data_IF_057024008582
#
_entry.id   IF_057024008582
#
_cell.length_a   1.000
_cell.length_b   1.000
_cell.length_c   1.000
_cell.angle_alpha   90.00
_cell.angle_beta   90.00
_cell.angle_gamma   90.00
#
_symmetry.space_group_name_H-M   'P 1'
#
loop_
_entity.id
_entity.type
_entity.pdbx_description
1 polymer ?
#
# COMPACT_ATOMS: atom_id res chain seq x y z
N UNK A 1 -9.77 6.96 15.70
CA UNK A 1 -9.60 8.41 15.42
C UNK A 1 -10.69 8.99 14.43
N UNK A 2 -11.98 7.96 13.92
CA UNK A 2 -12.78 8.39 13.06
C UNK A 2 -13.58 9.05 14.04
N UNK A 3 -13.95 8.49 15.40
CA UNK A 3 -14.58 8.68 16.60
C UNK A 3 -14.58 9.38 17.25
N UNK A 4 -13.22 9.78 17.83
CA UNK A 4 -12.91 10.52 19.06
C UNK A 4 -12.43 11.99 18.55
N UNK A 5 -12.97 13.25 19.17
CA UNK A 5 -12.39 14.15 18.93
C UNK A 5 -11.34 14.57 19.80
N UNK A 6 -10.05 14.43 19.51
CA UNK A 6 -9.27 15.63 21.11
C UNK A 6 -9.62 16.64 21.00
N UNK A 7 -9.69 17.29 22.63
CA UNK A 7 -9.89 18.85 22.94
C UNK A 7 -9.16 19.66 21.91
N UNK A 8 -8.40 19.86 21.65
CA UNK A 8 -7.68 20.39 20.52
C UNK A 8 -7.27 20.13 19.55
N UNK A 9 -7.46 20.97 18.30
CA UNK A 9 -6.80 21.19 16.97
C UNK A 9 -7.89 20.54 16.15
N UNK A 10 -8.99 20.26 16.49
CA UNK A 10 -10.18 19.32 15.68
C UNK A 10 -9.71 17.54 15.78
N UNK A 11 -11.10 17.55 14.54
CA UNK A 11 -10.64 15.46 14.68
C UNK A 11 -9.08 15.24 14.11
N UNK A 12 -9.11 15.59 12.62
CA UNK A 12 -7.61 14.55 12.54
C UNK A 12 -6.36 15.43 12.78
N UNK A 13 -6.14 16.75 12.66
CA UNK A 13 -4.78 17.25 13.24
C UNK A 13 -4.33 16.93 14.40
N UNK A 14 -5.82 16.96 15.30
CA UNK A 14 -5.59 16.27 17.04
C UNK A 14 -4.80 15.08 16.99
N UNK A 15 -5.19 14.03 16.50
CA UNK A 15 -4.80 13.16 16.21
C UNK A 15 -3.26 12.71 15.54
N UNK A 16 -2.72 13.50 14.47
CA UNK A 16 -1.80 13.66 13.74
C UNK A 16 -0.75 14.36 15.02
N UNK A 17 -1.12 15.09 15.66
CA UNK A 17 -0.31 16.14 16.60
C UNK A 17 0.17 14.60 17.56
N UNK A 18 -0.69 14.23 18.14
CA UNK A 18 -0.70 12.92 19.44
C UNK A 18 -0.05 12.13 18.67
N UNK A 19 0.16 11.38 17.82
CA UNK A 19 0.99 10.59 17.09
C UNK A 19 2.26 11.09 16.76
N UNK A 20 2.22 12.11 16.31
CA UNK A 20 3.53 12.38 16.11
C UNK A 20 4.63 12.94 17.39
N UNK A 21 4.27 13.39 18.36
CA UNK A 21 4.51 13.65 19.43
C UNK A 21 4.88 12.50 20.52
N UNK A 22 4.06 11.38 20.25
CA UNK A 22 4.95 9.84 20.58
C UNK A 22 5.50 9.48 19.85
N UNK A 23 5.45 9.43 18.67
CA UNK A 23 7.09 8.94 17.93
C UNK A 23 7.92 9.63 18.42
N UNK A 24 8.05 10.90 18.31
CA UNK A 24 9.30 11.62 18.81
C UNK A 24 9.72 10.91 20.21
N UNK A 25 8.48 11.57 21.30
CA UNK A 25 9.26 10.85 22.68
C UNK A 25 9.49 9.10 22.49
N UNK A 26 9.51 8.28 21.91
CA UNK A 26 9.65 7.17 21.22
C UNK A 26 11.02 6.80 20.42
N UNK A 27 11.15 7.89 19.88
CA UNK A 27 13.08 7.76 19.78
C UNK A 27 13.55 8.63 19.96
N UNK A 28 13.48 9.68 20.54
CA UNK A 28 14.20 9.79 21.57
C UNK A 28 14.42 9.03 22.77
N UNK A 29 13.72 8.59 23.27
CA UNK A 29 14.06 7.09 24.30
C UNK A 29 14.78 6.29 23.48
N UNK A 30 14.71 5.66 22.07
CA UNK A 30 15.67 4.61 21.62
C UNK A 30 17.10 5.58 21.88
N UNK A 31 16.96 6.83 21.71
CA UNK A 31 18.59 7.22 21.42
C UNK A 31 19.29 6.60 22.63
N UNK A 32 18.45 6.69 23.98
CA UNK A 32 18.88 6.58 25.10
C UNK A 32 19.56 5.20 25.43
N UNK A 33 18.32 4.37 24.71
CA UNK A 33 19.07 2.73 24.81
C UNK A 33 20.40 1.98 24.37
N UNK A 34 21.27 1.29 24.77
CA UNK A 34 22.16 0.18 24.74
C UNK A 34 22.20 -0.72 24.01
N UNK A 35 22.04 -1.05 22.61
CA UNK A 35 21.56 -1.93 21.98
C UNK A 35 22.25 -3.26 22.56
N UNK A 36 23.25 -3.27 22.92
CA UNK A 36 24.13 -4.49 23.85
C UNK A 36 23.60 -4.94 25.20
N UNK A 37 22.53 -3.87 25.87
CA UNK A 37 22.57 -4.09 27.34
C UNK A 37 20.97 -4.06 27.36
N UNK A 38 19.77 -3.46 26.86
CA UNK A 38 18.68 -2.91 26.70
C UNK A 38 17.93 -3.51 25.88
N UNK A 39 18.14 -4.70 24.71
CA UNK A 39 17.52 -5.25 24.06
C UNK A 39 15.99 -5.34 23.88
N UNK A 40 15.80 -6.24 25.04
CA UNK A 40 14.39 -6.04 24.97
C UNK A 40 13.34 -4.85 25.34
N UNK A 41 14.06 -3.33 25.76
CA UNK A 41 13.49 -2.57 26.02
C UNK A 41 13.31 -1.37 24.45
N UNK A 42 14.64 -2.07 24.07
CA UNK A 42 14.31 -1.44 22.48
C UNK A 42 13.65 -1.64 21.52
N UNK A 43 13.17 -3.55 21.98
CA UNK A 43 12.44 -4.04 21.03
C UNK A 43 11.10 -3.39 21.05
N UNK A 44 10.63 -3.02 22.34
CA UNK A 44 9.34 -2.60 23.33
C UNK A 44 9.32 -1.15 22.55
N UNK A 45 10.23 -0.34 22.09
CA UNK A 45 10.62 0.49 21.49
C UNK A 45 10.21 0.53 19.92
N UNK A 46 10.49 -0.33 19.69
CA UNK A 46 10.20 -0.54 18.06
C UNK A 46 8.94 -1.08 17.96
N UNK A 47 8.26 -1.52 19.14
CA UNK A 47 6.83 -1.98 18.58
C UNK A 47 6.12 -0.60 18.63
N UNK A 48 6.48 0.12 19.78
CA UNK A 48 5.75 1.29 19.83
C UNK A 48 5.74 2.77 18.92
N UNK A 49 7.16 2.37 18.33
CA UNK A 49 7.30 3.20 16.92
C UNK A 49 6.32 2.92 16.08
N UNK A 50 6.64 1.30 15.68
CA UNK A 50 5.77 0.97 14.43
C UNK A 50 4.63 1.14 15.07
N UNK A 51 3.69 1.08 16.33
CA UNK A 51 2.43 1.02 16.28
C UNK A 51 2.00 2.87 16.15
N UNK A 52 2.65 3.76 16.90
CA UNK A 52 2.44 5.04 16.44
C UNK A 52 2.51 5.29 14.94
N UNK A 53 3.92 5.10 14.40
CA UNK A 53 4.00 5.01 12.95
C UNK A 53 2.98 4.73 11.89
N UNK A 54 2.21 2.92 12.34
CA UNK A 54 0.97 3.00 11.30
C UNK A 54 -0.22 3.83 11.45
N UNK A 55 -0.47 4.73 13.05
CA UNK A 55 -1.53 5.48 13.47
C UNK A 55 -1.48 6.71 12.64
N UNK A 56 -0.46 7.06 12.81
CA UNK A 56 -0.07 8.17 12.11
C UNK A 56 -0.54 8.09 10.41
N UNK A 57 0.40 6.87 9.92
CA UNK A 57 -0.12 7.07 8.11
C UNK A 57 -1.49 7.19 8.17
N UNK A 58 -2.73 6.13 9.02
CA UNK A 58 -4.16 6.32 9.12
C UNK A 58 -4.55 7.47 8.90
N UNK A 59 -3.91 7.88 10.15
CA UNK A 59 -4.72 9.96 9.86
C UNK A 59 -4.10 10.84 9.31
N UNK A 60 -3.16 10.63 8.35
CA UNK A 60 -2.46 11.78 7.43
C UNK A 60 -3.35 11.25 6.00
N UNK A 61 -3.31 9.95 5.82
CA UNK A 61 -3.82 9.69 4.39
C UNK A 61 -5.58 10.26 4.61
N UNK A 62 -6.03 10.05 5.67
CA UNK A 62 -7.41 10.25 6.04
C UNK A 62 -7.35 11.89 5.39
N UNK A 63 -6.66 12.48 6.28
CA UNK A 63 -6.27 14.27 6.34
C UNK A 63 -6.32 14.63 5.14
N UNK A 64 -5.56 13.99 4.00
CA UNK A 64 -5.20 13.90 2.72
C UNK A 64 -6.81 13.86 1.83
N UNK A 65 -7.60 12.66 1.86
CA UNK A 65 -8.55 12.15 1.38
C UNK A 65 -9.49 13.58 1.87
N UNK A 66 -9.96 13.80 3.48
CA UNK A 66 -11.09 14.73 3.46
C UNK A 66 -10.49 16.28 2.58
N UNK A 67 -9.57 16.29 3.05
CA UNK A 67 -8.58 18.48 2.46
C UNK A 67 -8.50 18.33 1.04
N UNK A 68 -8.59 17.11 -0.10
CA UNK A 68 -8.08 17.32 -1.21
C UNK A 68 -9.52 17.21 -2.42
N UNK A 69 -9.93 17.94 -2.98
CA UNK A 69 -10.81 17.93 -3.61
C UNK A 69 -10.39 16.98 -4.69
N UNK A 70 -11.51 16.11 -5.87
CA UNK A 70 -11.14 15.05 -6.51
C UNK A 70 -10.35 15.45 -7.51
N UNK A 71 -10.05 16.82 -8.17
CA UNK A 71 -8.75 16.77 -8.98
C UNK A 71 -7.71 17.49 -8.56
N UNK A 72 -7.09 17.54 -7.35
CA UNK A 72 -6.05 17.71 -6.78
C UNK A 72 -5.64 16.35 -6.35
N UNK A 73 -6.48 15.14 -6.11
CA UNK A 73 -6.00 13.66 -5.61
C UNK A 73 -5.03 13.58 -5.82
N UNK A 74 -4.77 13.66 -7.33
CA UNK A 74 -3.52 13.00 -8.12
C UNK A 74 -2.01 13.93 -7.95
N UNK A 75 -2.57 14.78 -7.69
CA UNK A 75 -1.11 15.77 -7.01
C UNK A 75 -1.14 15.47 -5.43
N UNK A 76 -1.71 15.92 -5.03
CA UNK A 76 -1.62 15.47 -3.83
C UNK A 76 -1.30 14.07 -3.17
N UNK A 77 -1.59 13.21 -3.80
CA UNK A 77 -1.01 11.96 -4.37
C UNK A 77 0.27 11.56 -4.48
N UNK A 78 0.76 12.62 -5.50
CA UNK A 78 2.17 12.84 -5.99
C UNK A 78 3.05 13.50 -4.83
N UNK A 79 2.70 14.40 -3.96
CA UNK A 79 3.26 15.30 -3.51
C UNK A 79 3.63 14.15 -1.89
N UNK A 80 2.74 13.47 -1.91
CA UNK A 80 3.07 12.17 -0.11
C UNK A 80 3.95 11.26 -1.39
N UNK A 81 3.61 11.39 -2.03
CA UNK A 81 5.04 9.92 -2.59
C UNK A 81 6.35 10.94 -2.59
N UNK A 82 6.12 11.55 -3.10
CA UNK A 82 7.54 12.67 -2.88
C UNK A 82 8.52 12.72 -1.50
N UNK A 83 7.35 13.06 -0.21
CA UNK A 83 7.88 13.32 0.82
C UNK A 83 7.99 12.03 1.27
N UNK A 84 7.53 11.29 1.15
CA UNK A 84 7.63 9.73 1.93
C UNK A 84 9.39 8.86 1.15
N UNK A 85 9.43 9.50 0.03
CA UNK A 85 10.76 8.70 -0.82
C UNK A 85 11.82 9.25 -0.41
N UNK A 86 11.71 10.87 -0.26
CA UNK A 86 12.72 12.08 0.69
C UNK A 86 12.99 11.25 1.56
N UNK A 87 12.19 11.25 2.45
CA UNK A 87 12.05 10.60 3.82
C UNK A 87 12.70 9.19 4.47
N UNK A 88 12.56 8.45 2.96
CA UNK A 88 13.22 7.05 3.22
C UNK A 88 14.73 7.01 2.61
N UNK A 89 15.25 8.26 2.31
CA UNK A 89 16.18 8.71 2.13
C UNK A 89 17.49 8.85 3.14
N UNK A 90 16.75 9.85 3.50
CA UNK A 90 16.86 10.57 4.49
C UNK A 90 17.33 9.62 6.05
N UNK A 91 16.34 9.24 6.35
CA UNK A 91 15.98 7.99 7.62
C UNK A 91 16.94 6.65 7.58
N UNK A 92 17.17 6.36 6.04
CA UNK A 92 17.81 5.35 5.92
C UNK A 92 19.34 5.53 5.19
N UNK A 93 19.68 6.08 4.34
CA UNK A 93 21.07 5.90 3.72
C UNK A 93 21.90 6.96 4.75
N UNK A 94 20.92 8.49 4.78
CA UNK A 94 21.74 9.48 5.51
C UNK A 94 21.99 9.70 6.87
N UNK A 95 20.79 9.14 7.49
CA UNK A 95 21.27 8.78 8.80
C UNK A 95 22.16 7.74 9.23
N UNK A 96 22.54 6.61 8.72
CA UNK A 96 23.39 5.40 8.77
C UNK A 96 24.42 6.42 8.91
N UNK A 97 24.85 6.79 7.37
CA UNK A 97 26.12 7.67 7.29
C UNK A 97 26.32 8.65 8.25
N UNK A 98 25.64 9.25 8.59
CA UNK A 98 25.92 10.39 9.89
C UNK A 98 25.93 9.65 11.08
N UNK A 99 25.04 8.20 11.49
CA UNK A 99 25.68 7.62 12.80
C UNK A 99 27.40 7.18 12.47
N UNK A 100 27.39 6.55 11.46
CA UNK A 100 28.67 5.50 11.74
C UNK A 100 30.38 6.68 11.42
N UNK A 101 29.79 8.13 10.55
CA UNK A 101 31.00 8.70 10.69
C UNK A 101 31.20 10.20 11.40
N UNK A 102 29.91 10.64 11.86
CA UNK A 102 30.33 12.07 12.81
C UNK A 102 28.96 11.77 14.03
N UNK A 103 28.27 11.66 14.22
CA UNK A 103 27.51 11.83 14.93
C UNK A 103 27.43 10.30 16.41
N UNK A 104 27.60 9.06 15.80
CA UNK A 104 27.22 7.96 16.82
C UNK A 104 25.19 7.72 16.67
N UNK A 105 25.10 6.63 17.08
CA UNK A 105 24.16 6.06 16.88
C UNK A 105 23.04 6.93 18.06
N UNK A 106 23.06 7.59 19.55
CA UNK A 106 22.40 8.24 20.00
C UNK A 106 22.14 9.72 19.82
N UNK A 107 23.24 10.77 18.80
CA UNK A 107 22.61 11.73 18.23
C UNK A 107 22.06 11.50 17.26
N UNK A 108 22.21 10.44 16.16
CA UNK A 108 21.40 10.03 14.79
C UNK A 108 19.72 9.98 15.64
N UNK A 109 19.50 9.23 16.34
CA UNK A 109 18.42 9.20 16.72
C UNK A 109 17.50 10.53 17.11
N UNK A 110 18.26 11.50 17.94
CA UNK A 110 17.92 12.48 18.74
C UNK A 110 17.74 13.72 17.44
N UNK A 111 18.47 13.50 15.99
CA UNK A 111 18.36 14.64 14.84
C UNK A 111 17.53 13.79 13.91
N UNK A 112 16.75 12.53 14.18
CA UNK A 112 16.02 11.90 13.56
C UNK A 112 14.40 12.14 14.00
N UNK A 113 14.62 12.28 15.25
CA UNK A 113 13.18 12.90 16.08
C UNK A 113 13.37 14.29 16.13
N UNK A 114 13.93 15.21 16.27
CA UNK A 114 14.31 16.35 15.25
C UNK A 114 13.24 17.32 14.62
N UNK A 115 14.03 16.49 13.02
CA UNK A 115 13.11 16.28 12.25
C UNK A 115 11.88 16.10 12.05
N UNK A 116 11.16 14.99 12.55
CA UNK A 116 9.65 15.13 13.13
C UNK A 116 9.24 16.23 13.41
N UNK A 117 9.84 17.16 14.35
CA UNK A 117 9.13 18.58 14.38
C UNK A 117 9.02 19.22 13.59
N UNK A 118 9.54 19.22 12.16
CA UNK A 118 8.91 19.79 10.94
C UNK A 118 7.82 19.37 10.51
N UNK A 119 7.19 18.52 10.90
CA UNK A 119 5.70 17.26 10.75
C UNK A 119 4.88 17.86 11.81
N UNK A 120 5.20 18.28 13.06
CA UNK A 120 4.21 18.84 14.52
C UNK A 120 4.19 20.06 13.47
N UNK A 121 4.98 21.20 13.34
CA UNK A 121 5.19 22.49 12.35
C UNK A 121 4.14 22.62 11.81
N UNK A 122 3.90 21.69 10.61
CA UNK A 122 3.44 21.43 9.42
C UNK A 122 1.87 21.45 10.05
N UNK A 123 1.87 20.48 11.05
CA UNK A 123 0.10 19.89 11.15
C UNK A 123 -0.31 21.03 12.13
N UNK A 124 0.66 22.05 12.68
CA UNK A 124 -0.25 22.84 13.52
C UNK A 124 -0.19 24.33 12.56
N UNK A 125 0.14 24.28 11.12
CA UNK A 125 -0.59 25.04 10.80
C UNK A 125 -1.14 24.81 9.35
N UNK A 126 -1.28 23.28 9.35
CA UNK A 126 -2.46 23.04 8.24
C UNK A 126 -3.93 23.19 8.76
N UNK A 127 -4.64 23.57 7.48
CA UNK A 127 -5.74 24.02 7.74
C UNK A 127 -7.23 22.57 8.58
N UNK A 128 -7.84 22.75 8.63
CA UNK A 128 -8.72 22.11 9.20
C UNK A 128 -9.87 21.83 7.98
N UNK A 129 -10.05 20.78 7.62
CA UNK A 129 -10.97 20.36 6.65
C UNK A 129 -12.45 20.77 7.08
N UNK A 130 -12.90 21.58 6.14
CA UNK A 130 -13.96 22.07 6.40
C UNK A 130 -15.33 20.80 5.77
N UNK A 131 -15.66 20.34 7.09
CA UNK A 131 -16.96 19.71 6.73
C UNK A 131 -17.46 18.98 8.27
N UNK A 132 -18.66 19.39 8.77
CA UNK A 132 -19.25 19.32 9.57
C UNK A 132 -20.02 17.83 9.56
N UNK A 133 -19.21 16.63 9.07
CA UNK A 133 -19.14 15.27 9.14
C UNK A 133 -19.72 14.67 10.40
N UNK A 134 -20.90 14.55 11.28
CA UNK A 134 -20.76 14.07 12.64
C UNK A 134 -20.26 12.84 12.32
N UNK A 135 -19.20 12.78 13.93
CA UNK A 135 -18.31 11.62 14.09
C UNK A 135 -19.02 10.55 14.82
N UNK A 136 -19.09 9.12 14.42
CA UNK A 136 -19.89 8.10 14.29
C UNK A 136 -19.93 7.86 16.28
N UNK A 137 -21.25 7.76 16.48
CA UNK A 137 -21.70 7.91 17.83
C UNK A 137 -21.17 6.75 18.81
N UNK A 138 -21.00 5.76 18.22
CA UNK A 138 -20.83 3.97 18.52
C UNK A 138 -19.69 3.51 17.73
N UNK A 139 -19.00 2.65 19.05
CA UNK A 139 -17.79 1.74 18.55
C UNK A 139 -18.33 0.80 16.92
N UNK A 140 -19.99 0.55 17.05
CA UNK A 140 -20.16 -0.74 15.64
C UNK A 140 -20.23 0.33 14.58
N UNK A 141 -20.75 1.86 15.16
CA UNK A 141 -20.57 2.79 13.62
C UNK A 141 -19.67 3.19 13.00
N UNK A 142 -18.37 2.98 13.80
CA UNK A 142 -17.04 3.10 13.06
C UNK A 142 -16.35 2.02 12.21
N UNK A 143 -16.48 0.90 12.62
CA UNK A 143 -16.06 -0.33 12.67
C UNK A 143 -17.01 -0.97 11.87
N UNK A 144 -18.25 -1.40 11.67
CA UNK A 144 -19.21 -1.72 11.09
C UNK A 144 -19.59 -1.20 9.99
N UNK A 145 -19.77 -0.36 10.24
CA UNK A 145 -20.65 1.22 9.21
C UNK A 145 -19.65 1.41 7.76
N UNK A 146 -18.57 1.49 8.04
CA UNK A 146 -17.72 1.55 7.20
C UNK A 146 -17.43 0.27 6.33
N UNK A 147 -17.56 -1.09 6.64
CA UNK A 147 -17.97 -1.94 5.84
C UNK A 147 -18.78 -2.45 5.17
N UNK A 148 -19.77 -2.00 5.72
CA UNK A 148 -21.42 -1.92 5.17
C UNK A 148 -21.94 -1.25 4.17
N UNK A 149 -21.25 0.18 4.66
CA UNK A 149 -20.99 0.94 2.98
C UNK A 149 -20.32 0.62 2.07
N UNK A 150 -18.98 0.12 2.50
CA UNK A 150 -17.93 -0.91 1.45
C UNK A 150 -19.12 -1.49 0.36
N UNK A 151 -19.35 -2.60 1.03
CA UNK A 151 -19.67 -3.99 0.97
C UNK A 151 -21.10 -3.46 -0.20
N UNK A 152 -21.54 -2.70 0.36
CA UNK A 152 -23.22 -2.21 0.15
C UNK A 152 -23.15 -1.68 -1.33
N UNK A 153 -21.86 -1.05 -2.19
CA UNK A 153 -21.94 -0.85 -3.41
C UNK A 153 -21.80 -1.78 -4.26
N UNK A 154 -22.23 -1.40 -5.97
CA UNK A 154 -22.50 -2.39 -7.02
C UNK A 154 -21.32 -3.09 -6.88
N UNK A 155 -20.14 -2.88 -6.84
CA UNK A 155 -19.05 -2.98 -7.79
C UNK A 155 -17.66 -3.26 -6.42
N UNK A 156 -17.99 -3.28 -4.99
CA UNK A 156 -17.49 -3.66 -4.45
C UNK A 156 -16.26 -4.67 -4.27
N UNK A 157 -16.78 -5.90 -4.76
CA UNK A 157 -15.69 -6.90 -4.56
C UNK A 157 -14.47 -6.67 -5.80
N UNK A 158 -15.23 -6.34 -7.09
CA UNK A 158 -14.37 -5.85 -8.64
C UNK A 158 -13.24 -5.15 -7.99
N UNK A 159 -13.48 -3.74 -7.38
CA UNK A 159 -12.37 -3.15 -6.76
C UNK A 159 -11.59 -3.39 -5.92
N UNK A 160 -12.40 -4.86 -4.90
CA UNK A 160 -11.02 -5.14 -3.96
C UNK A 160 -10.02 -6.16 -5.21
N UNK A 161 -10.76 -6.77 -5.77
CA UNK A 161 -9.54 -8.03 -6.61
C UNK A 161 -9.01 -6.98 -7.80
N UNK A 162 -9.45 -5.89 -8.54
CA UNK A 162 -8.66 -4.67 -9.12
C UNK A 162 -7.32 -4.04 -7.99
N UNK A 163 -7.91 -3.83 -6.95
CA UNK A 163 -6.75 -3.23 -5.99
C UNK A 163 -5.71 -4.30 -5.80
N UNK A 164 -5.88 -5.47 -5.48
CA UNK A 164 -4.91 -6.74 -5.82
C UNK A 164 -4.41 -7.22 -6.77
N UNK A 165 -5.07 -7.03 -8.31
CA UNK A 165 -4.57 -7.58 -9.05
C UNK A 165 -3.76 -6.50 -9.93
N UNK A 166 -3.91 -4.95 -9.81
CA UNK A 166 -3.60 -4.05 -10.16
C UNK A 166 -1.58 -3.68 -9.83
N UNK A 167 -1.67 -3.93 -8.73
CA UNK A 167 -0.10 -4.47 -8.44
C UNK A 167 0.59 -5.43 -8.67
N UNK A 168 0.24 -6.49 -8.92
CA UNK A 168 0.27 -7.92 -9.38
C UNK A 168 1.63 -8.11 -9.78
N UNK A 169 1.85 -7.58 -11.34
CA UNK A 169 2.46 -7.54 -12.60
C UNK A 169 3.87 -6.68 -11.66
N UNK A 170 3.95 -5.52 -11.41
CA UNK A 170 4.83 -4.78 -10.34
C UNK A 170 5.64 -5.43 -9.76
N UNK A 171 4.67 -6.06 -8.56
CA UNK A 171 4.87 -6.90 -7.40
C UNK A 171 5.90 -7.99 -7.87
N UNK A 172 5.68 -8.43 -8.52
CA UNK A 172 6.01 -9.61 -9.27
C UNK A 172 7.84 -9.26 -9.52
N UNK A 173 8.07 -8.52 -10.52
CA UNK A 173 9.37 -7.48 -10.84
C UNK A 173 9.88 -7.29 -9.69
N UNK A 174 9.39 -6.77 -9.15
CA UNK A 174 9.86 -5.58 -7.92
C UNK A 174 10.63 -6.32 -6.99
N UNK A 175 9.65 -7.77 -6.44
CA UNK A 175 9.86 -8.58 -5.48
C UNK A 175 11.71 -9.10 -5.68
N UNK A 176 11.86 -9.39 -6.90
CA UNK A 176 13.08 -10.08 -7.39
C UNK A 176 14.06 -9.36 -8.20
N UNK A 177 13.67 -8.25 -8.55
CA UNK A 177 14.60 -7.37 -9.26
C UNK A 177 16.16 -7.18 -8.90
N UNK A 178 16.40 -6.85 -7.27
CA UNK A 178 17.91 -7.02 -6.98
C UNK A 178 18.56 -8.60 -6.72
N UNK A 179 17.93 -9.00 -6.35
CA UNK A 179 18.12 -10.53 -6.01
C UNK A 179 18.59 -10.98 -7.90
N UNK A 180 17.87 -10.55 -9.20
CA UNK A 180 18.14 -10.87 -10.32
C UNK A 180 19.29 -10.31 -11.05
N UNK A 181 19.64 -8.45 -10.70
CA UNK A 181 20.51 -8.06 -11.08
C UNK A 181 21.95 -8.80 -10.61
N UNK A 182 22.14 -9.32 -9.25
CA UNK A 182 23.37 -9.78 -8.14
C UNK A 182 23.19 -11.04 -8.90
N UNK A 183 22.21 -11.87 -8.88
CA UNK A 183 22.29 -13.39 -9.20
C UNK A 183 22.16 -13.95 -10.14
N UNK A 184 21.41 -12.89 -11.25
CA UNK A 184 21.08 -13.83 -12.08
C UNK A 184 22.01 -13.33 -13.43
N UNK A 185 22.01 -12.26 -13.67
CA UNK A 185 23.13 -11.34 -14.80
C UNK A 185 24.88 -11.17 -13.83
N UNK A 186 24.79 -11.27 -12.73
CA UNK A 186 25.88 -11.69 -12.01
C UNK A 186 26.90 -9.74 -12.00
N UNK A 187 25.54 -9.00 -12.26
CA UNK A 187 26.60 -7.14 -11.44
C UNK A 187 27.16 -7.37 -10.23
N UNK A 188 28.33 -6.45 -10.03
CA UNK A 188 28.38 -6.35 -8.53
C UNK A 188 27.61 -5.76 -8.06
N UNK A 189 26.80 -6.00 -6.09
CA UNK A 189 26.30 -5.67 -5.03
C UNK A 189 25.95 -4.11 -5.25
N UNK A 190 27.61 -3.78 -5.08
CA UNK A 190 27.84 -2.20 -4.69
C UNK A 190 27.37 -1.37 -5.97
N UNK A 191 27.56 -1.88 -7.55
CA UNK A 191 26.87 -0.78 -8.52
C UNK A 191 25.33 -1.04 -8.58
N UNK A 192 24.64 -2.17 -8.42
CA UNK A 192 23.45 -2.18 -8.18
C UNK A 192 22.71 -1.51 -7.00
N UNK A 193 23.06 -1.43 -5.75
CA UNK A 193 22.94 -0.92 -4.82
C UNK A 193 23.05 0.60 -5.16
N UNK A 194 24.01 1.56 -5.63
CA UNK A 194 24.73 2.41 -6.54
C UNK A 194 23.38 3.05 -7.35
N UNK A 195 23.24 2.21 -8.27
CA UNK A 195 22.27 2.69 -9.47
C UNK A 195 20.94 2.61 -8.99
N UNK A 196 20.14 1.84 -7.78
CA UNK A 196 18.99 1.82 -7.53
C UNK A 196 19.06 2.69 -6.27
N UNK A 197 19.84 3.12 -6.15
CA UNK A 197 19.42 4.48 -4.33
C UNK A 197 19.57 5.68 -5.24
N UNK A 198 20.58 6.08 -6.49
CA UNK A 198 20.54 6.91 -6.88
C UNK A 198 19.65 7.25 -7.99
N UNK A 199 19.91 6.53 -9.07
CA UNK A 199 19.08 6.46 -10.36
C UNK A 199 17.68 6.44 -10.01
N UNK A 200 17.76 5.35 -9.38
CA UNK A 200 16.27 4.79 -9.13
C UNK A 200 15.01 5.30 -8.68
N UNK A 201 16.14 5.91 -7.37
CA UNK A 201 14.92 6.91 -6.51
C UNK A 201 14.65 8.11 -7.25
N UNK A 202 15.52 8.29 -7.74
CA UNK A 202 15.47 9.85 -8.88
C UNK A 202 14.18 10.09 -9.85
N UNK A 203 14.11 8.63 -10.67
CA UNK A 203 13.31 7.63 -11.42
C UNK A 203 12.14 7.90 -10.85
N UNK A 204 11.96 7.36 -9.59
CA UNK A 204 10.93 7.24 -8.82
C UNK A 204 10.07 8.64 -8.17
N UNK A 205 11.24 9.32 -7.99
CA UNK A 205 10.49 10.65 -7.62
C UNK A 205 10.01 11.26 -8.76
N UNK A 206 10.60 11.40 -10.23
CA UNK A 206 10.33 12.03 -11.46
C UNK A 206 9.02 11.45 -11.88
N UNK A 207 8.89 10.37 -11.83
CA UNK A 207 7.79 9.77 -12.40
C UNK A 207 6.63 9.99 -11.65
N UNK A 208 6.48 10.08 -10.22
CA UNK A 208 5.45 10.37 -9.32
C UNK A 208 4.90 11.60 -9.27
N UNK A 209 6.00 12.62 -9.91
CA UNK A 209 5.52 14.25 -10.01
C UNK A 209 4.89 14.21 -11.40
N UNK A 210 5.57 13.61 -12.03
CA UNK A 210 5.32 13.24 -13.94
C UNK A 210 3.52 13.21 -13.67
N UNK A 211 3.77 11.37 -13.05
CA UNK A 211 2.37 11.21 -13.23
C UNK A 211 0.60 11.87 -12.39
N UNK A 212 1.18 12.67 -11.53
CA UNK A 212 0.63 13.44 -10.76
C UNK A 212 0.34 14.76 -11.40
N UNK A 213 1.01 15.10 -12.42
CA UNK A 213 0.76 16.33 -13.43
C UNK A 213 -0.26 15.81 -14.36
N UNK A 214 0.04 14.47 -14.92
CA UNK A 214 -0.84 14.00 -16.29
C UNK A 214 -1.82 13.62 -15.54
N UNK A 215 -1.92 13.30 -14.02
CA UNK A 215 -3.59 12.82 -14.05
C UNK A 215 -4.81 14.13 -13.39
N UNK A 216 -3.69 15.11 -13.84
CA UNK A 216 -4.19 16.23 -14.02
C UNK A 216 -4.98 16.80 -15.04
N UNK A 217 -4.45 16.13 -15.83
CA UNK A 217 -4.76 16.67 -17.77
C UNK A 217 -5.86 15.05 -18.14
N UNK A 218 -5.35 13.87 -17.39
CA UNK A 218 -6.41 12.81 -17.61
C UNK A 218 -7.49 12.63 -16.69
N UNK A 219 -8.51 11.64 -17.00
CA UNK A 219 -9.19 10.83 -16.17
C UNK A 219 -8.38 9.77 -15.22
N UNK A 220 -9.17 9.58 -13.97
CA UNK A 220 -7.97 8.68 -12.77
C UNK A 220 -7.92 7.34 -14.02
N UNK A 221 -9.38 6.93 -14.85
CA UNK A 221 -9.30 5.21 -15.28
C UNK A 221 -8.24 5.73 -16.76
N UNK A 222 -8.15 6.28 -17.67
CA UNK A 222 -7.07 7.49 -17.93
C UNK A 222 -5.53 6.79 -17.73
N UNK A 223 -5.50 7.88 -16.84
CA UNK A 223 -4.40 7.89 -16.33
C UNK A 223 -3.69 6.42 -15.65
N UNK A 224 -4.75 5.65 -14.60
CA UNK A 224 -4.69 4.13 -14.05
C UNK A 224 -4.08 2.82 -15.73
N UNK A 225 -4.88 2.96 -16.56
CA UNK A 225 -4.83 2.29 -17.83
C UNK A 225 -3.19 2.43 -18.14
N UNK A 226 -3.21 3.72 -18.77
CA UNK A 226 -1.79 4.35 -19.26
C UNK A 226 -0.65 4.12 -18.01
N UNK A 227 -0.49 3.72 -16.76
CA UNK A 227 0.69 3.75 -16.48
C UNK A 227 0.47 1.90 -16.27
N UNK A 228 -0.44 1.57 -15.66
CA UNK A 228 -0.16 0.17 -15.79
C UNK A 228 0.27 -0.69 -16.79
N UNK A 229 0.00 -0.32 -18.22
CA UNK A 229 0.57 -0.71 -19.37
C UNK A 229 2.04 -0.26 -19.42
N UNK A 230 2.44 1.00 -19.03
CA UNK A 230 3.96 1.42 -18.97
C UNK A 230 4.64 0.39 -17.52
N UNK A 231 4.13 0.33 -16.32
CA UNK A 231 4.78 -0.93 -15.53
C UNK A 231 5.02 -1.86 -16.58
N UNK A 232 4.11 -2.83 -17.00
CA UNK A 232 4.00 -3.83 -17.59
C UNK A 232 5.01 -4.00 -18.78
N UNK A 233 5.33 -2.47 -19.46
CA UNK A 233 6.55 -2.48 -20.33
C UNK A 233 7.64 -2.17 -20.17
N UNK A 234 7.68 -1.79 -18.71
CA UNK A 234 8.70 -1.57 -18.03
C UNK A 234 9.36 -3.11 -17.51
N UNK A 235 8.75 -3.81 -17.01
CA UNK A 235 9.29 -5.51 -17.02
C UNK A 235 10.18 -5.84 -17.90
N UNK A 236 9.83 -5.74 -19.62
CA UNK A 236 10.38 -6.17 -20.79
C UNK A 236 11.97 -5.68 -20.46
N UNK A 237 12.28 -4.64 -20.17
CA UNK A 237 13.54 -3.84 -19.80
C UNK A 237 14.50 -4.93 -18.92
N UNK A 238 13.71 -5.53 -18.10
CA UNK A 238 14.49 -6.81 -17.17
C UNK A 238 14.84 -7.79 -17.99
N UNK A 239 13.60 -8.33 -18.79
CA UNK A 239 13.16 -9.39 -19.73
C UNK A 239 14.68 -9.43 -20.55
N UNK A 240 14.97 -8.12 -21.30
CA UNK A 240 15.86 -7.47 -22.41
C UNK A 240 17.38 -7.93 -21.63
N UNK A 241 17.36 -7.74 -20.31
CA UNK A 241 18.39 -7.89 -19.47
C UNK A 241 18.92 -9.43 -19.18
N UNK A 242 17.70 -9.94 -19.37
CA UNK A 242 18.11 -11.52 -19.01
C UNK A 242 18.33 -12.21 -19.99
N UNK A 243 18.72 -11.63 -21.25
CA UNK A 243 18.38 -12.05 -22.55
C UNK A 243 19.99 -11.58 -22.93
N UNK A 244 20.61 -10.70 -23.04
CA UNK A 244 21.21 -9.88 -23.34
C UNK A 244 22.34 -10.04 -22.36
N UNK A 245 23.66 -9.71 -22.91
CA UNK A 245 24.90 -9.28 -22.12
C UNK A 245 24.71 -8.53 -21.06
N UNK A 246 25.52 -8.62 -20.25
CA UNK A 246 25.90 -7.43 -19.35
C UNK A 246 26.57 -6.32 -19.95
N UNK A 247 26.00 -5.47 -19.23
CA UNK A 247 25.97 -3.49 -20.19
C UNK A 247 25.70 -2.97 -18.28
N UNK A 248 26.87 -2.43 -17.87
CA UNK A 248 25.80 -0.78 -16.70
C UNK A 248 24.66 0.20 -17.90
N UNK A 249 24.90 0.42 -18.41
CA UNK A 249 23.79 1.12 -19.32
C UNK A 249 22.66 0.58 -19.55
N UNK A 250 22.53 -1.09 -19.96
CA UNK A 250 21.73 -1.55 -19.76
C UNK A 250 20.71 -1.72 -18.44
N UNK A 251 21.21 -2.15 -17.60
CA UNK A 251 21.12 -1.96 -16.29
C UNK A 251 20.32 -0.88 -15.77
N UNK A 252 21.20 0.59 -16.03
CA UNK A 252 20.89 1.82 -15.31
C UNK A 252 19.48 2.04 -16.34
N UNK A 253 19.65 1.83 -17.34
CA UNK A 253 18.14 2.07 -18.23
C UNK A 253 16.63 1.50 -17.19
N UNK A 254 16.90 0.17 -17.31
CA UNK A 254 15.68 -0.40 -17.12
C UNK A 254 15.57 -0.50 -15.77
N UNK A 255 16.54 -0.22 -14.76
CA UNK A 255 16.24 0.41 -13.37
C UNK A 255 15.40 1.95 -13.67
N UNK A 256 15.82 2.34 -14.24
CA UNK A 256 15.43 4.26 -14.50
C UNK A 256 13.95 3.67 -14.92
N UNK A 257 13.55 2.66 -15.94
CA UNK A 257 12.29 2.71 -16.59
C UNK A 257 11.65 2.57 -15.59
N UNK A 258 11.83 1.25 -14.86
CA UNK A 258 10.59 0.67 -13.31
C UNK A 258 10.44 1.29 -12.71
N UNK A 259 11.55 2.00 -12.37
CA UNK A 259 10.94 3.37 -11.14
C UNK A 259 10.32 4.52 -11.83
N UNK A 260 10.91 4.74 -12.55
CA UNK A 260 9.60 6.51 -13.44
C UNK A 260 8.10 5.60 -13.43
N UNK A 261 8.02 4.19 -14.16
CA UNK A 261 7.06 3.47 -14.19
C UNK A 261 6.18 3.37 -12.89
N UNK A 262 6.44 2.70 -12.05
CA UNK A 262 6.42 2.41 -10.87
C UNK A 262 6.02 3.79 -9.84
N UNK A 263 6.77 4.79 -10.25
CA UNK A 263 6.65 5.87 -9.18
C UNK A 263 5.61 6.89 -9.70
N UNK A 264 4.93 6.59 -11.31
CA UNK A 264 3.42 7.26 -12.10
C UNK A 264 2.41 6.11 -11.17
N UNK A 265 2.47 5.05 -11.37
CA UNK A 265 1.28 4.35 -10.53
C UNK A 265 1.38 4.14 -9.44
N UNK A 266 2.37 3.80 -8.55
CA UNK A 266 2.19 4.44 -7.13
C UNK A 266 1.52 5.45 -6.96
N UNK A 267 1.30 6.91 -7.55
CA UNK A 267 0.79 7.70 -7.28
C UNK A 267 -0.74 8.03 -7.43
N UNK A 268 -0.69 7.17 -8.66
CA UNK A 268 -2.10 7.19 -9.27
C UNK A 268 -3.29 6.12 -8.60
N UNK A 269 -2.55 4.80 -8.18
CA UNK A 269 -2.58 3.69 -7.24
C UNK A 269 -3.45 4.59 -5.80
N UNK A 270 -2.55 5.73 -5.39
CA UNK A 270 -2.96 6.02 -3.79
C UNK A 270 -4.69 6.99 -4.30
N UNK A 271 -3.84 7.93 -5.19
CA UNK A 271 -5.07 8.75 -5.84
C UNK A 271 -6.35 7.69 -6.26
N UNK A 272 -6.46 6.43 -6.45
CA UNK A 272 -7.88 5.31 -6.77
C UNK A 272 -8.10 5.29 -5.16
N UNK A 273 -7.21 4.61 -4.22
CA UNK A 273 -7.78 4.69 -2.66
C UNK A 273 -8.53 5.62 -2.30
N UNK A 274 -7.98 6.59 -2.89
CA UNK A 274 -8.57 8.17 -1.91
C UNK A 274 -9.45 8.69 -2.26
N UNK A 275 -10.31 8.08 -3.86
CA UNK A 275 -11.22 7.77 -4.55
C UNK A 275 -12.48 7.19 -4.07
N UNK A 276 -11.71 5.87 -3.20
CA UNK A 276 -13.38 4.85 -3.31
C UNK A 276 -13.29 5.09 -1.75
N UNK A 277 -12.48 6.14 -1.10
CA UNK A 277 -13.07 6.11 0.41
C UNK A 277 -14.30 7.42 0.23
N UNK A 278 -15.08 7.01 0.83
CA UNK A 278 -16.12 7.46 1.76
C UNK A 278 -15.73 8.70 2.70
N UNK A 279 -15.93 9.80 2.37
CA UNK A 279 -15.54 11.22 3.40
C UNK A 279 -15.66 10.88 5.16
N UNK A 280 -16.95 10.25 5.24
CA UNK A 280 -17.54 10.16 6.60
C UNK A 280 -17.00 8.97 7.06
N UNK A 281 -15.86 8.03 6.30
CA UNK A 281 -14.86 6.71 7.05
C UNK A 281 -13.90 6.94 6.41
N UNK A 282 -13.45 8.07 6.44
CA UNK A 282 -11.94 7.96 5.27
C UNK A 282 -11.24 6.96 5.59
N UNK A 283 -10.67 7.50 7.16
CA UNK A 283 -9.78 7.02 7.56
C UNK A 283 -9.99 4.84 7.32
N UNK A 284 -10.95 4.49 8.48
CA UNK A 284 -10.74 3.13 8.13
C UNK A 284 -11.09 2.68 6.57
N UNK A 285 -11.61 2.98 5.73
CA UNK A 285 -11.53 2.57 4.77
C UNK A 285 -10.10 2.57 3.99
N UNK A 286 -9.95 3.56 4.21
CA UNK A 286 -8.35 3.68 3.17
C UNK A 286 -7.33 2.92 4.04
N UNK A 287 -7.58 2.67 5.11
CA UNK A 287 -6.30 1.61 6.11
C UNK A 287 -6.49 0.16 5.62
N UNK A 288 -8.71 0.05 5.45
CA UNK A 288 -8.27 -1.54 4.81
C UNK A 288 -8.30 -1.81 3.63
N UNK A 289 -8.24 -0.71 2.67
CA UNK A 289 -7.64 -0.34 0.99
C UNK A 289 -6.34 -0.89 1.20
N UNK A 290 -5.66 0.42 1.60
CA UNK A 290 -4.25 -0.11 1.80
C UNK A 290 -3.52 -1.46 2.32
N UNK A 291 -3.98 -1.75 3.82
CA UNK A 291 -3.91 -2.96 3.93
C UNK A 291 -3.83 -4.07 3.00
N UNK A 292 -5.01 -4.06 2.24
CA UNK A 292 -5.28 -5.35 1.59
C UNK A 292 -4.44 -5.08 0.45
N UNK A 293 -3.84 -4.02 -0.47
CA UNK A 293 -2.92 -4.33 -1.51
C UNK A 293 -1.53 -4.10 -1.22
N UNK A 294 -1.33 -4.20 0.17
CA UNK A 294 0.01 -4.70 0.80
C UNK A 294 0.23 -5.96 0.76
N UNK A 295 -0.88 -7.01 1.44
CA UNK A 295 -1.03 -8.41 1.24
C UNK A 295 -0.82 -8.94 0.03
N UNK A 296 -1.29 -8.22 -1.53
CA UNK A 296 -0.83 -8.44 -2.50
C UNK A 296 0.16 -8.23 -3.28
N UNK A 297 1.22 -7.61 -2.21
CA UNK A 297 2.44 -7.66 -2.90
C UNK A 297 3.36 -8.37 -2.02
N UNK A 298 3.23 -8.44 -0.50
CA UNK A 298 3.63 -9.65 0.29
C UNK A 298 4.03 -10.67 0.29
N UNK A 299 3.13 -11.30 -0.51
CA UNK A 299 3.07 -12.95 -1.09
C UNK A 299 3.61 -12.89 -1.63
N UNK A 300 4.25 -11.99 -2.85
CA UNK A 300 4.42 -12.32 -4.14
C UNK A 300 5.68 -13.11 -4.21
N UNK A 301 6.81 -12.40 -3.20
CA UNK A 301 8.44 -13.17 -3.32
C UNK A 301 8.25 -14.18 -2.79
N UNK A 302 7.66 -14.83 -2.57
CA UNK A 302 8.15 -16.51 -2.17
C UNK A 302 7.83 -17.26 -3.25
N UNK A 303 6.44 -17.14 -3.93
CA UNK A 303 5.80 -17.37 -5.11
C UNK A 303 6.96 -17.27 -6.27
N UNK A 304 7.33 -15.81 -6.23
CA UNK A 304 8.43 -15.34 -7.19
C UNK A 304 9.95 -16.53 -7.51
N UNK A 305 10.01 -16.45 -6.13
CA UNK A 305 11.20 -17.13 -5.82
C UNK A 305 11.26 -18.53 -6.69
N UNK A 306 10.07 -19.70 -5.96
CA UNK A 306 9.96 -20.62 -6.43
C UNK A 306 9.93 -20.82 -8.00
N UNK A 307 8.50 -19.67 -8.73
CA UNK A 307 8.96 -19.86 -10.62
C UNK A 307 9.99 -19.52 -10.95
N UNK A 308 10.92 -19.01 -10.08
CA UNK A 308 12.63 -18.69 -11.19
C UNK A 308 13.48 -19.89 -11.03
N UNK A 309 13.10 -20.56 -9.52
CA UNK A 309 13.93 -21.67 -9.50
C UNK A 309 13.21 -22.93 -10.32
N UNK A 310 12.51 -22.92 -10.67
CA UNK A 310 11.73 -23.92 -12.07
C UNK A 310 11.67 -23.79 -13.42
N UNK A 311 11.84 -22.24 -13.38
CA UNK A 311 11.26 -21.84 -15.00
C UNK A 311 12.66 -20.73 -15.20
N UNK A 312 13.20 -20.68 -14.24
CA UNK A 312 14.54 -19.42 -14.90
C UNK A 312 14.08 -17.86 -15.16
N UNK A 313 14.93 -17.22 -14.81
CA UNK A 313 14.31 -15.83 -14.72
C UNK A 313 14.22 -14.76 -16.59
N UNK A 314 14.01 -15.51 -17.44
CA UNK A 314 13.67 -14.79 -18.68
C UNK A 314 11.79 -15.46 -18.95
N UNK A 315 11.57 -16.33 -18.33
CA UNK A 315 10.37 -16.60 -18.04
C UNK A 315 9.02 -16.65 -16.80
N UNK A 316 10.06 -15.89 -16.31
CA UNK A 316 9.78 -14.72 -14.78
C UNK A 316 9.47 -13.81 -15.00
N UNK A 317 10.28 -13.16 -16.40
CA UNK A 317 9.78 -11.86 -16.67
C UNK A 317 8.52 -11.52 -17.59
N UNK A 318 8.40 -12.67 -18.02
CA UNK A 318 7.21 -12.81 -19.09
C UNK A 318 6.06 -13.29 -18.29
N UNK A 319 6.17 -14.13 -17.56
CA UNK A 319 4.74 -14.05 -16.57
C UNK A 319 4.84 -13.03 -15.94
N UNK A 320 5.33 -11.86 -15.46
CA UNK A 320 5.07 -10.39 -14.44
C UNK A 320 4.00 -9.97 -15.31
N UNK A 321 4.66 -10.02 -16.81
CA UNK A 321 3.89 -9.01 -17.88
C UNK A 321 2.73 -9.53 -18.16
N UNK A 322 2.79 -11.33 -18.16
CA UNK A 322 1.35 -11.40 -18.03
C UNK A 322 0.59 -11.52 -17.04
N UNK A 323 1.19 -11.37 -16.01
CA UNK A 323 0.55 -10.96 -14.51
C UNK A 323 -0.28 -9.78 -14.38
N UNK A 324 -0.03 -8.59 -15.42
CA UNK A 324 -0.44 -7.28 -14.84
C UNK A 324 -1.45 -7.57 -15.88
N UNK A 325 -1.72 -8.32 -16.74
CA UNK A 325 -3.02 -8.09 -17.91
C UNK A 325 -4.23 -8.35 -17.16
N UNK A 326 -4.74 -9.15 -15.93
CA UNK A 326 -5.63 -9.37 -15.42
C UNK A 326 -6.23 -8.07 -14.85
N UNK A 327 -5.09 -7.39 -14.02
CA UNK A 327 -4.97 -6.14 -13.30
C UNK A 327 -6.10 -5.02 -14.29
N UNK A 328 -5.18 -4.96 -15.70
CA UNK A 328 -5.54 -4.04 -16.59
C UNK A 328 -7.33 -4.85 -17.07
N UNK A 329 -7.72 -5.78 -17.41
CA UNK A 329 -8.87 -5.90 -17.85
C UNK A 329 -9.69 -5.25 -16.81
N UNK A 330 -9.75 -5.96 -15.56
CA UNK A 330 -10.08 -5.35 -14.20
C UNK A 330 -10.56 -3.98 -14.25
N UNK A 331 -9.04 -3.14 -14.35
CA UNK A 331 -9.81 -1.85 -14.80
C UNK A 331 -10.64 -1.26 -15.68
N UNK A 332 -10.19 -1.99 -17.00
CA UNK A 332 -11.28 -1.34 -18.16
C UNK A 332 -12.80 -2.04 -17.90
N UNK A 333 -12.43 -3.07 -17.04
CA UNK A 333 -14.58 -3.52 -16.74
C UNK A 333 -15.06 -2.80 -15.89
N UNK A 334 -14.15 -1.78 -14.52
CA UNK A 334 -14.41 -1.02 -13.78
C UNK A 334 -14.92 0.20 -14.41
N UNK A 335 -14.43 0.31 -15.45
CA UNK A 335 -14.07 2.16 -16.09
C UNK A 335 -15.23 2.82 -15.69
N UNK A 336 -16.69 2.71 -16.25
CA UNK A 336 -17.53 3.50 -15.84
C UNK A 336 -18.07 3.70 -14.82
N UNK A 337 -18.03 2.63 -13.44
CA UNK A 337 -17.98 2.85 -12.16
C UNK A 337 -17.10 3.90 -11.32
N UNK A 338 -15.69 3.68 -11.92
CA UNK A 338 -14.98 4.96 -11.37
C UNK A 338 -14.92 5.85 -11.59
N UNK A 339 -15.55 6.22 -13.59
CA UNK A 339 -15.87 7.85 -14.31
C UNK A 339 -16.96 8.40 -13.64
N UNK A 340 -18.06 7.61 -13.15
CA UNK A 340 -18.53 7.70 -12.41
C UNK A 340 -18.88 8.31 -11.19
N UNK A 341 -18.08 7.31 -10.41
CA UNK A 341 -17.49 7.50 -8.45
C UNK A 341 -16.90 8.81 -8.80
N UNK A 342 -15.65 9.48 -9.70
CA UNK A 342 -15.10 10.57 -9.88
C UNK A 342 -16.11 11.77 -10.03
N UNK A 343 -16.97 11.44 -11.26
CA UNK A 343 -17.13 12.80 -11.60
C UNK A 343 -18.54 13.12 -10.50
N UNK A 344 -19.31 11.99 -9.27
CA UNK A 344 -20.89 12.54 -8.44
C UNK A 344 -20.15 12.34 -7.42
N UNK A 345 -19.36 11.92 -7.29
CA UNK A 345 -18.99 11.75 -5.41
C UNK A 345 -19.61 10.49 -4.85
N UNK A 346 -20.65 10.25 -4.97
CA UNK A 346 -21.26 8.83 -4.95
C UNK A 346 -21.22 7.57 -5.39
N UNK A 347 -21.27 6.68 -4.87
CA UNK A 347 -21.35 5.36 -4.98
C UNK A 347 -22.50 4.95 -5.44
N UNK A 348 -22.56 3.74 -6.55
CA UNK A 348 -23.86 3.28 -7.15
C UNK A 348 -24.61 2.36 -5.89
N UNK A 349 -25.80 2.33 -5.53
CA UNK A 349 -25.96 1.42 -4.45
C UNK A 349 -26.23 0.16 -4.87
N UNK A 350 -26.23 -1.42 -4.23
CA UNK A 350 -26.39 -2.99 -4.45
C UNK A 350 -28.17 -2.37 -5.03
N UNK A 351 -28.93 -3.36 -6.15
CA UNK A 351 -29.60 -3.43 -6.62
C UNK A 351 -29.68 -5.03 -6.63
N UNK A 352 -28.98 -5.60 -6.81
CA UNK A 352 -29.24 -6.95 -7.54
C UNK A 352 -28.55 -8.72 -6.43
N UNK A 353 -28.76 -9.16 -7.03
CA UNK A 353 -28.78 -10.58 -6.38
C UNK A 353 -27.98 -10.46 -4.47
N UNK A 354 -29.18 -9.40 -3.47
CA UNK A 354 -28.83 -9.48 -2.39
C UNK A 354 -28.35 -10.84 -1.60
N UNK A 355 -29.28 -11.39 -1.47
CA UNK A 355 -29.15 -13.22 -0.94
C UNK A 355 -27.85 -13.86 -1.42
N UNK A 356 -27.38 -13.78 -2.44
CA UNK A 356 -25.92 -14.27 -3.00
C UNK A 356 -24.61 -13.87 -2.69
N UNK A 357 -24.77 -12.57 -2.71
CA UNK A 357 -24.07 -11.47 -1.68
C UNK A 357 -24.12 -11.96 -0.14
N UNK A 358 -25.05 -11.83 0.62
CA UNK A 358 -24.34 -12.36 1.98
C UNK A 358 -24.09 -13.55 2.20
N UNK A 359 -23.69 -14.74 0.97
CA UNK A 359 -23.48 -15.80 1.02
C UNK A 359 -21.36 -15.36 0.59
N UNK A 360 -21.34 -15.06 -0.18
CA UNK A 360 -20.06 -14.00 -0.41
C UNK A 360 -19.42 -13.51 0.86
N UNK A 361 -20.69 -12.69 1.31
CA UNK A 361 -19.98 -11.99 2.56
C UNK A 361 -19.40 -12.83 3.92
N UNK A 362 -20.78 -13.81 4.44
CA UNK A 362 -20.39 -15.12 4.67
C UNK A 362 -19.20 -16.08 4.74
N UNK A 363 -18.70 -16.15 3.40
CA UNK A 363 -17.51 -17.14 3.36
C UNK A 363 -16.25 -16.24 3.50
N UNK A 364 -16.31 -15.19 2.89
CA UNK A 364 -15.07 -14.21 3.34
C UNK A 364 -14.43 -14.10 5.19
N UNK A 365 -15.98 -13.57 5.67
CA UNK A 365 -16.34 -13.31 7.21
C UNK A 365 -15.26 -15.07 8.16
N UNK A 366 -16.05 -15.78 7.44
CA UNK A 366 -15.62 -17.25 7.84
C UNK A 366 -14.18 -17.58 7.27
N UNK A 367 -13.31 -17.19 6.64
CA UNK A 367 -12.57 -17.32 6.15
C UNK A 367 -11.62 -16.52 6.77
N UNK A 368 -11.88 -15.39 7.02
CA UNK A 368 -10.84 -13.96 7.95
C UNK A 368 -10.57 -14.61 9.32
N UNK A 369 -11.66 -14.98 9.76
CA UNK A 369 -11.95 -15.67 11.20
C UNK A 369 -10.88 -16.87 11.55
N UNK A 370 -10.65 -17.38 10.39
CA UNK A 370 -9.85 -18.98 10.52
C UNK A 370 -8.32 -18.29 10.14
N UNK A 371 -8.20 -17.33 9.48
CA UNK A 371 -6.91 -16.31 9.35
C UNK A 371 -6.47 -15.79 10.45
N UNK A 372 -7.52 -15.18 11.25
CA UNK A 372 -7.53 -14.63 12.71
C UNK A 372 -6.64 -15.79 13.61
N UNK A 373 -7.86 -17.12 13.68
CA UNK A 373 -7.76 -18.14 14.76
C UNK A 373 -5.74 -18.58 14.28
N UNK A 374 -5.61 -18.60 12.96
CA UNK A 374 -4.43 -19.69 12.12
C UNK A 374 -3.28 -18.17 13.44
N UNK A 375 -3.25 -17.12 12.91
CA UNK A 375 -2.24 -15.79 13.89
C UNK A 375 -2.44 -16.34 15.38
N UNK A 376 -3.57 -16.30 16.04
CA UNK A 376 -3.19 -16.86 17.32
C UNK A 376 -2.73 -17.16 17.58
N UNK A 377 -2.87 -18.67 16.61
CA UNK A 377 -2.50 -20.08 17.13
C UNK A 377 -0.74 -19.82 16.83
N UNK A 378 -0.32 -19.34 15.59
CA UNK A 378 1.25 -18.90 15.71
C UNK A 378 1.38 -18.54 16.50
N UNK A 379 1.42 -17.23 17.27
CA UNK A 379 1.66 -16.64 18.24
C UNK A 379 1.74 -17.91 19.39
N UNK A 380 0.78 -18.55 19.84
CA UNK A 380 0.77 -19.46 20.76
C UNK A 380 1.62 -20.56 20.35
N UNK A 381 1.85 -20.67 19.40
CA UNK A 381 2.49 -21.66 18.80
C UNK A 381 4.74 -21.67 19.34
N UNK A 382 4.53 -20.44 19.02
CA UNK A 382 5.59 -19.14 19.44
C UNK A 382 6.13 -19.25 20.50
N UNK A 383 4.99 -18.69 21.41
CA UNK A 383 5.05 -18.72 22.60
C UNK A 383 5.68 -19.91 23.72
N UNK A 384 5.27 -21.00 22.97
CA UNK A 384 5.61 -22.60 23.62
C UNK A 384 3.84 -22.64 24.43
N UNK A 385 2.69 -22.67 24.12
CA UNK A 385 1.62 -22.59 24.87
C UNK A 385 0.79 -23.57 24.44
N UNK A 386 1.15 -24.20 22.95
CA UNK A 386 0.59 -24.85 22.16
C UNK A 386 1.56 -25.30 21.38
N UNK A 387 1.77 -27.14 20.77
CA UNK A 387 2.20 -27.41 19.91
C UNK A 387 1.30 -28.16 18.92
N UNK A 388 0.60 -27.89 18.26
CA UNK A 388 0.16 -27.82 17.33
C UNK A 388 0.40 -27.16 15.59
N UNK A 389 1.30 -27.90 15.09
CA UNK A 389 1.44 -26.63 14.09
C UNK A 389 0.87 -27.38 12.80
N UNK A 390 0.49 -28.41 12.14
CA UNK A 390 -0.42 -29.61 11.98
C UNK A 390 -1.88 -28.80 11.33
N UNK A 391 -2.21 -28.39 12.82
CA UNK A 391 -3.91 -27.30 12.67
C UNK A 391 -3.39 -25.99 12.22
N UNK A 392 -2.58 -25.31 12.57
CA UNK A 392 -1.77 -23.94 11.77
C UNK A 392 -1.96 -23.98 10.46
N UNK A 393 -1.28 -25.34 9.64
CA UNK A 393 -1.31 -25.22 8.65
C UNK A 393 -2.41 -25.35 8.06
N UNK A 394 -3.80 -26.12 8.37
CA UNK A 394 -4.79 -26.19 7.94
C UNK A 394 -5.81 -25.54 8.23
N UNK A 395 -5.62 -24.69 8.84
CA UNK A 395 -6.63 -23.20 9.57
C UNK A 395 -5.99 -22.50 8.29
N UNK A 396 -4.71 -22.95 8.23
CA UNK A 396 -4.51 -21.40 6.95
C UNK A 396 -5.09 -21.83 5.49
N UNK A 397 -4.64 -23.03 5.05
CA UNK A 397 -5.31 -23.66 3.63
C UNK A 397 -6.21 -23.26 3.48
N UNK A 398 -7.53 -23.85 4.91
CA UNK A 398 -9.12 -23.46 4.77
C UNK A 398 -9.62 -22.42 5.29
N UNK A 399 -8.79 -21.01 5.79
CA UNK A 399 -8.69 -19.59 6.04
C UNK A 399 -8.81 -19.04 4.41
N UNK A 400 -7.71 -19.49 3.67
CA UNK A 400 -7.55 -18.93 3.01
C UNK A 400 -8.13 -18.92 1.37
N UNK A 401 -8.35 -20.64 1.79
CA UNK A 401 -9.23 -21.10 0.07
C UNK A 401 -10.68 -20.54 0.56
N UNK A 402 -11.16 -20.26 1.43
CA UNK A 402 -12.56 -19.69 1.73
C UNK A 402 -12.72 -18.10 1.87
N UNK A 403 -11.55 -17.53 1.76
CA UNK A 403 -11.51 -16.25 1.52
C UNK A 403 -11.44 -16.00 -0.10
N UNK A 404 -10.83 -16.34 -0.73
CA UNK A 404 -10.15 -16.68 -1.92
C UNK A 404 -11.98 -16.88 -2.95
N UNK A 405 -12.72 -18.23 -2.13
CA UNK A 405 -14.18 -18.77 -2.67
C UNK A 405 -15.02 -17.19 -2.77
N UNK A 406 -14.95 -16.79 -1.67
CA UNK A 406 -15.75 -15.57 -1.00
C UNK A 406 -15.51 -14.42 -2.12
N UNK A 407 -14.24 -14.03 -2.35
CA UNK A 407 -13.94 -12.78 -3.07
C UNK A 407 -14.27 -13.34 -4.72
N UNK A 408 -13.96 -14.81 -5.38
CA UNK A 408 -14.39 -15.58 -6.45
C UNK A 408 -15.80 -15.07 -6.40
N UNK A 409 -16.66 -15.69 -5.74
CA UNK A 409 -18.10 -16.02 -5.92
C UNK A 409 -18.71 -13.86 -5.89
N UNK A 410 -18.09 -12.88 -5.30
CA UNK A 410 -18.63 -11.74 -5.05
C UNK A 410 -18.31 -10.95 -6.15
N UNK A 411 -17.08 -11.22 -6.83
CA UNK A 411 -16.71 -10.73 -8.10
C UNK A 411 -17.53 -11.19 -9.46
N UNK A 412 -17.77 -12.15 -9.46
CA UNK A 412 -18.88 -12.73 -10.48
C UNK A 412 -20.07 -12.25 -10.21
N UNK A 413 -20.57 -12.11 -8.95
CA UNK A 413 -22.07 -11.64 -8.62
C UNK A 413 -21.69 -10.07 -8.88
N UNK A 414 -20.45 -9.47 -8.95
CA UNK A 414 -20.59 -7.62 -8.87
C UNK A 414 -20.27 -7.85 -11.05
N UNK A 415 -19.61 -8.77 -11.69
CA UNK A 415 -19.95 -8.65 -13.21
C UNK A 415 -20.59 -8.71 -13.82
N UNK A 416 -22.13 -9.71 -13.25
CA UNK A 416 -22.87 -10.11 -13.79
C UNK A 416 -23.76 -9.35 -13.05
N UNK A 417 -24.11 -8.37 -12.15
CA UNK A 417 -24.91 -7.20 -12.19
C UNK A 417 -24.41 -5.79 -12.79
N UNK A 418 -23.29 -6.01 -13.18
CA UNK A 418 -23.11 -4.59 -13.65
C UNK A 418 -23.21 -4.83 -15.47
N UNK A 419 -23.66 -6.43 -15.75
CA UNK A 419 -23.87 -6.59 -17.06
C UNK A 419 -25.68 -6.39 -16.91
N UNK A 420 -26.12 -6.74 -15.76
CA UNK A 420 -27.73 -6.41 -16.24
C UNK A 420 -27.86 -4.86 -15.81
N UNK A 421 -27.19 -4.24 -14.92
CA UNK A 421 -27.69 -2.25 -14.62
C UNK A 421 -27.23 -1.94 -16.41
N UNK A 422 -27.36 -2.52 -17.42
CA UNK A 422 -26.92 -1.31 -18.79
C UNK A 422 -26.60 -0.51 -18.30
N UNK A 423 -24.71 -0.07 -17.87
CA UNK A 423 -24.27 1.00 -18.30
C UNK A 423 -23.13 0.06 -19.21
N UNK A 424 -23.78 -0.88 -19.95
CA UNK A 424 -22.72 -1.59 -20.92
C UNK A 424 -22.26 -0.31 -21.82
#
# INVERSE_FOLDING_TARGET
MDRYTPPFLGRRRGWLLISQLLLVAAIVAMGFMQPAQHLWWLAALAVLVAFCSASQDIVFDAYKTDLLKAEERGTGAAISVLGYRLAMLVSGGLALWLADRYFGWQATYWLMAGLMLIGVAATLLAPEPDENIPAPRTMEQAVVAPLRDFFGRNNAWLILLLIVMYKMGDAFAGSLSTTFLIRGVGFDAGEVGLVNKTLGLFATIVGALFGGVLMQRLSLFRALMLFGVLQAVSNLGYWILAVTDKSLLTMGSAIFLENLCGGMGTAAFVALLMTLCNRSFSATQFALLSALSAVGRVYVGPIAGWFVEAHGWPLFYLFSIAAALPGLLLLGICRQTLEHTQQHGNFMPRTEFSESYRWALRLLTLGCSLLGLWLLLLIANALEWTQAPQLADRLLQIGAALSLLGVAMGSTLDYLALRRTRLA
#
